data_IF_667663240903
#
_entry.id   IF_667663240903
#
_cell.length_a   1.000
_cell.length_b   1.000
_cell.length_c   1.000
_cell.angle_alpha   90.00
_cell.angle_beta   90.00
_cell.angle_gamma   90.00
#
_symmetry.space_group_name_H-M   'P 1'
#
loop_
_entity.id
_entity.type
_entity.pdbx_description
1 polymer ?
#
# COMPACT_ATOMS: atom_id res chain seq x y z
N UNK A 1 -37.14 14.39 -31.91
CA UNK A 1 -36.53 13.16 -31.73
C UNK A 1 -34.67 12.98 -31.72
N UNK A 2 -34.81 13.80 -32.17
CA UNK A 2 -33.26 14.23 -32.69
C UNK A 2 -32.09 14.46 -31.84
N UNK A 3 -33.06 15.58 -30.85
CA UNK A 3 -31.99 16.32 -29.31
C UNK A 3 -31.82 15.60 -28.07
N UNK A 4 -32.66 14.50 -28.06
CA UNK A 4 -32.19 13.63 -27.11
C UNK A 4 -31.64 12.66 -27.45
N UNK A 5 -31.24 12.22 -28.63
CA UNK A 5 -29.97 10.76 -28.58
C UNK A 5 -28.68 11.42 -29.01
N UNK A 6 -28.56 12.38 -28.97
CA UNK A 6 -27.21 13.37 -28.78
C UNK A 6 -26.99 13.56 -27.34
N UNK A 7 -27.82 13.65 -26.38
CA UNK A 7 -27.75 13.82 -25.07
C UNK A 7 -26.96 13.06 -24.54
N UNK A 8 -27.94 11.71 -24.63
CA UNK A 8 -27.68 10.31 -24.75
C UNK A 8 -26.34 9.71 -25.06
N UNK A 9 -25.80 9.94 -26.40
CA UNK A 9 -24.56 9.70 -26.79
C UNK A 9 -23.36 10.59 -25.92
N UNK A 10 -23.64 11.72 -25.57
CA UNK A 10 -22.40 12.41 -24.47
C UNK A 10 -22.58 11.90 -23.27
N UNK A 11 -23.32 11.75 -22.67
CA UNK A 11 -23.53 10.70 -21.38
C UNK A 11 -22.71 9.35 -21.46
N UNK A 12 -22.80 8.32 -22.50
CA UNK A 12 -21.97 7.84 -22.57
C UNK A 12 -20.29 7.64 -22.40
N UNK A 13 -20.16 8.73 -22.79
CA UNK A 13 -18.69 9.21 -23.26
C UNK A 13 -18.48 9.85 -22.21
N UNK A 14 -19.00 9.81 -21.12
CA UNK A 14 -18.01 10.67 -19.49
C UNK A 14 -18.08 9.32 -18.23
N UNK A 15 -18.84 8.25 -18.67
CA UNK A 15 -18.71 7.00 -18.27
C UNK A 15 -17.53 6.32 -18.03
N UNK A 16 -16.59 6.91 -18.95
CA UNK A 16 -15.28 5.46 -18.71
C UNK A 16 -13.82 5.92 -18.28
N UNK A 17 -14.18 7.39 -17.42
CA UNK A 17 -13.08 7.96 -16.48
C UNK A 17 -12.24 6.82 -15.65
N UNK A 18 -11.27 6.17 -15.41
CA UNK A 18 -10.54 5.92 -14.95
C UNK A 18 -10.62 6.09 -13.47
N UNK A 19 -10.87 5.57 -12.94
CA UNK A 19 -11.16 6.16 -11.17
C UNK A 19 -10.39 4.79 -10.14
N UNK A 20 -10.07 5.89 -9.11
CA UNK A 20 -8.97 5.67 -7.89
C UNK A 20 -9.82 3.90 -7.19
N UNK A 21 -9.27 2.77 -6.50
CA UNK A 21 -10.17 1.79 -6.53
C UNK A 21 -10.63 1.97 -4.79
N UNK A 22 -11.32 1.88 -4.32
CA UNK A 22 -12.27 2.72 -2.89
C UNK A 22 -10.44 2.27 -1.82
N UNK A 23 -10.07 0.87 -2.02
CA UNK A 23 -8.96 0.57 -1.01
C UNK A 23 -7.37 0.97 -1.50
N UNK A 24 -7.21 1.60 -2.53
CA UNK A 24 -5.88 2.28 -3.03
C UNK A 24 -5.50 1.12 -3.61
N UNK A 25 -5.74 0.00 -4.00
CA UNK A 25 -5.26 -0.96 -4.53
C UNK A 25 -4.75 -1.89 -3.18
N UNK A 26 -4.86 -1.83 -1.88
CA UNK A 26 -4.05 -2.70 -1.13
C UNK A 26 -4.89 -3.78 -0.71
N UNK A 27 -6.10 -4.16 -1.14
CA UNK A 27 -6.62 -5.29 -1.06
C UNK A 27 -6.23 -6.26 -1.75
N UNK A 28 -5.16 -6.58 -2.71
CA UNK A 28 -4.83 -7.80 -3.44
C UNK A 28 -3.64 -7.71 -2.46
N UNK A 29 -2.98 -6.95 -1.92
CA UNK A 29 -1.94 -6.70 -1.06
C UNK A 29 -2.32 -7.80 0.36
N UNK A 30 -3.09 -7.27 1.27
CA UNK A 30 -3.41 -7.76 1.69
C UNK A 30 -4.43 -9.34 2.14
N UNK A 31 -4.76 -9.66 0.49
CA UNK A 31 -4.94 -11.23 0.20
C UNK A 31 -3.93 -11.85 0.08
N UNK A 32 -3.06 -11.55 -0.66
CA UNK A 32 -1.85 -12.02 -1.29
C UNK A 32 -0.88 -12.19 0.27
N UNK A 33 -0.53 -11.12 1.35
CA UNK A 33 0.16 -11.70 2.16
C UNK A 33 -0.88 -12.51 3.33
N UNK A 34 -2.21 -12.46 3.73
CA UNK A 34 -3.25 -13.29 4.65
C UNK A 34 -3.06 -14.90 4.00
N UNK A 35 -2.98 -15.52 3.03
CA UNK A 35 -2.64 -16.27 2.02
C UNK A 35 -1.54 -17.06 2.78
N UNK A 36 -0.72 -15.99 2.98
CA UNK A 36 1.05 -16.64 3.07
C UNK A 36 1.36 -16.40 4.58
N UNK A 37 0.90 -15.45 5.24
CA UNK A 37 0.83 -15.11 6.56
C UNK A 37 -0.07 -15.64 7.95
N UNK A 38 -1.06 -16.01 7.21
CA UNK A 38 -2.46 -16.16 8.24
C UNK A 38 -3.26 -14.71 8.27
N UNK A 39 -2.18 -13.55 8.26
CA UNK A 39 -2.60 -11.99 9.29
C UNK A 39 -3.16 -11.59 7.47
N UNK A 40 -3.72 -10.16 7.93
CA UNK A 40 -4.07 -9.11 7.37
C UNK A 40 -2.87 -8.41 7.16
N UNK A 41 -2.66 -7.57 6.12
CA UNK A 41 -2.35 -6.01 6.25
C UNK A 41 -3.38 -4.98 6.25
N UNK A 42 -3.07 -3.54 6.88
CA UNK A 42 -4.11 -2.53 6.89
C UNK A 42 -3.16 -1.59 5.88
N UNK A 43 -3.68 -0.90 4.91
CA UNK A 43 -2.99 0.49 4.85
C UNK A 43 -3.66 1.16 5.49
N UNK A 44 -3.03 2.37 6.34
CA UNK A 44 -3.25 3.52 7.31
C UNK A 44 -3.28 4.61 6.31
N UNK A 45 -4.56 5.08 6.24
CA UNK A 45 -4.51 6.19 5.21
C UNK A 45 -5.21 7.66 6.76
N UNK A 46 -5.62 7.27 7.58
CA UNK A 46 -6.00 8.43 8.29
C UNK A 46 -5.44 7.92 9.73
N UNK A 47 -5.74 9.24 10.94
CA UNK A 47 -5.21 9.10 12.12
C UNK A 47 -6.07 7.93 12.67
N UNK A 48 -6.97 7.82 12.45
CA UNK A 48 -8.34 7.27 12.62
C UNK A 48 -7.74 5.89 12.65
N UNK A 49 -7.20 5.57 11.07
CA UNK A 49 -6.38 3.63 11.03
C UNK A 49 -5.31 4.07 12.48
N UNK A 50 -4.30 4.71 12.24
CA UNK A 50 -3.42 4.94 12.82
C UNK A 50 -4.06 4.09 14.59
N UNK A 51 -4.97 4.85 14.88
CA UNK A 51 -5.28 4.98 16.48
C UNK A 51 -6.42 3.12 16.64
N UNK A 52 -6.66 3.16 15.15
CA UNK A 52 -6.98 1.56 15.53
C UNK A 52 -6.22 0.87 15.22
N UNK A 53 -5.20 0.30 14.96
CA UNK A 53 -4.07 -0.42 14.76
C UNK A 53 -3.21 0.07 16.06
N UNK A 54 -2.93 1.12 16.75
CA UNK A 54 -2.66 1.51 17.81
C UNK A 54 -3.12 0.72 19.05
N UNK A 55 -4.91 0.56 18.79
CA UNK A 55 -5.73 -0.08 19.73
C UNK A 55 -5.80 -1.63 19.84
N UNK A 56 -5.48 -2.00 18.23
CA UNK A 56 -5.21 -3.27 18.53
C UNK A 56 -4.12 -4.10 18.99
N UNK A 57 -2.83 -3.64 18.94
CA UNK A 57 -1.01 -3.69 19.34
C UNK A 57 -1.56 -3.61 20.77
N UNK A 58 -2.13 -2.15 21.84
CA UNK A 58 -2.37 -2.23 22.61
C UNK A 58 -3.37 -3.52 23.35
N UNK A 59 -4.17 -4.10 22.53
CA UNK A 59 -4.79 -5.31 23.29
C UNK A 59 -3.99 -6.56 22.77
N UNK A 60 -3.25 -7.08 22.10
CA UNK A 60 -2.48 -7.83 21.63
C UNK A 60 -1.09 -7.97 22.86
N UNK A 61 -0.96 -6.89 23.76
CA UNK A 61 0.79 -6.82 24.35
C UNK A 61 -0.26 -7.02 25.94
N UNK A 62 -1.75 -7.25 25.89
CA UNK A 62 -2.15 -7.40 26.87
C UNK A 62 -2.34 -9.18 27.42
N UNK A 63 -1.63 -9.86 26.88
CA UNK A 63 -1.51 -11.03 27.18
C UNK A 63 0.09 -11.76 26.47
N UNK A 64 0.15 -13.60 26.99
CA UNK A 64 1.51 -13.42 26.43
C UNK A 64 1.36 -13.51 24.85
N UNK A 65 2.60 -13.15 24.49
CA UNK A 65 2.69 -13.16 23.04
C UNK A 65 3.14 -14.54 22.62
N UNK A 66 2.07 -14.90 21.38
CA UNK A 66 2.40 -15.92 20.14
C UNK A 66 3.17 -15.90 19.15
N UNK A 67 4.00 -16.46 18.46
CA UNK A 67 4.19 -16.00 17.24
C UNK A 67 3.68 -15.90 16.03
N UNK A 68 2.03 -15.38 15.94
CA UNK A 68 1.47 -15.41 15.14
C UNK A 68 0.72 -14.10 15.75
N UNK A 69 0.81 -13.47 17.14
CA UNK A 69 0.23 -12.46 18.09
C UNK A 69 1.23 -11.08 17.65
N UNK A 70 3.16 -11.30 17.25
CA UNK A 70 4.13 -11.09 17.25
C UNK A 70 4.16 -10.54 15.78
N UNK A 71 3.69 -11.17 15.00
CA UNK A 71 3.46 -10.94 13.30
C UNK A 71 2.67 -9.88 13.13
N UNK A 72 1.24 -10.43 13.71
CA UNK A 72 0.15 -9.08 13.74
C UNK A 72 0.33 -8.03 14.15
N UNK A 73 1.50 -7.67 14.91
CA UNK A 73 1.72 -6.48 15.81
C UNK A 73 2.66 -5.69 15.04
N UNK A 74 3.88 -6.59 14.39
CA UNK A 74 4.98 -5.98 13.34
C UNK A 74 4.09 -5.82 12.06
N UNK A 75 3.13 -6.00 11.87
CA UNK A 75 2.42 -5.61 9.99
C UNK A 75 1.68 -4.67 10.88
N UNK A 76 1.04 -4.04 12.23
CA UNK A 76 0.46 -3.07 11.85
C UNK A 76 1.35 -2.11 12.34
N UNK A 77 2.19 -1.97 13.09
CA UNK A 77 3.03 -0.87 13.67
C UNK A 77 4.54 -0.73 12.79
N UNK A 78 4.55 -1.52 11.46
CA UNK A 78 5.91 -1.35 10.65
C UNK A 78 6.25 0.09 9.87
N UNK A 79 6.44 1.35 10.02
CA UNK A 79 6.45 2.18 9.23
C UNK A 79 7.10 1.88 8.36
N UNK A 80 8.45 1.22 7.59
CA UNK A 80 8.70 1.05 6.47
C UNK A 80 7.31 -0.02 5.39
N UNK A 81 6.69 -1.06 6.02
CA UNK A 81 5.43 -0.96 5.13
C UNK A 81 4.43 -0.33 4.91
N UNK A 82 4.08 0.74 5.80
CA UNK A 82 3.25 1.65 5.04
C UNK A 82 4.13 2.97 4.42
N UNK A 83 5.38 2.93 4.58
CA UNK A 83 5.90 3.90 3.01
C UNK A 83 6.27 2.94 1.93
N UNK A 84 6.10 1.33 2.02
CA UNK A 84 5.55 0.66 0.83
C UNK A 84 4.55 0.88 0.33
N UNK A 85 3.49 0.76 1.32
CA UNK A 85 1.70 1.09 0.54
C UNK A 85 1.71 2.61 0.12
N UNK A 86 2.66 3.59 0.26
CA UNK A 86 2.58 4.81 -0.22
C UNK A 86 2.95 5.24 -1.65
N UNK A 87 4.23 3.51 -2.17
CA UNK A 87 4.63 3.90 -3.65
C UNK A 87 3.15 2.93 -4.12
N UNK A 88 2.58 1.91 -3.80
CA UNK A 88 1.34 1.68 -3.94
C UNK A 88 0.23 2.45 -4.79
N UNK A 89 0.40 3.82 -3.69
CA UNK A 89 -0.79 4.79 -4.26
C UNK A 89 -0.25 5.61 -5.35
N UNK A 90 1.19 5.82 -5.35
CA UNK A 90 1.65 6.21 -6.30
C UNK A 90 1.51 5.46 -7.87
N UNK A 91 1.47 4.53 -7.57
CA UNK A 91 1.32 3.35 -8.81
C UNK A 91 -0.03 3.10 -9.36
N UNK A 92 -0.76 3.31 -8.45
CA UNK A 92 -2.83 3.41 -8.90
C UNK A 92 -3.01 4.93 -9.61
N UNK A 93 -1.89 5.97 -9.05
CA UNK A 93 -2.19 7.40 -9.44
C UNK A 93 -1.86 7.10 -10.78
N UNK A 94 -0.25 7.10 -11.36
CA UNK A 94 -0.16 6.46 -12.59
C UNK A 94 -1.31 5.69 -13.63
N UNK A 95 -1.95 4.27 -12.98
CA UNK A 95 -2.47 3.77 -13.90
C UNK A 95 -3.89 4.98 -14.05
N UNK A 96 -4.20 5.47 -12.92
CA UNK A 96 -5.62 6.84 -13.29
C UNK A 96 -5.06 6.76 -14.31
N UNK A 97 -3.56 8.05 -14.21
CA UNK A 97 -3.31 9.09 -15.33
C UNK A 97 -3.16 8.48 -16.72
N UNK A 98 -2.76 7.44 -16.60
CA UNK A 98 -2.57 6.73 -17.97
C UNK A 98 -3.81 5.88 -18.89
N UNK A 99 -5.08 5.79 -17.99
CA UNK A 99 -6.29 5.36 -18.63
C UNK A 99 -7.26 6.72 -18.74
N UNK A 100 -6.52 8.25 -19.01
CA UNK A 100 -7.22 9.05 -19.41
C UNK A 100 -6.23 10.16 -20.50
N UNK A 101 -7.13 10.69 -21.39
CA UNK A 101 -7.13 11.52 -22.02
C UNK A 101 -6.64 13.13 -21.65
N UNK A 102 -4.97 13.37 -22.46
CA UNK A 102 -4.83 14.34 -22.05
C UNK A 102 -5.92 15.49 -22.35
N UNK A 103 -5.67 16.66 -21.85
CA UNK A 103 -6.93 17.68 -21.28
C UNK A 103 -6.95 18.47 -23.21
N UNK A 104 -7.74 18.50 -23.85
CA UNK A 104 -7.87 19.38 -24.76
C UNK A 104 -7.43 21.25 -24.24
N UNK A 105 -6.92 21.49 -25.00
CA UNK A 105 -6.33 23.05 -25.04
C UNK A 105 -7.37 23.82 -25.87
N UNK A 106 -8.12 24.61 -25.12
CA UNK A 106 -8.43 26.03 -25.84
C UNK A 106 -7.62 27.27 -25.80
N UNK A 107 -7.55 27.86 -27.07
CA UNK A 107 -7.18 29.35 -26.55
C UNK A 107 -7.75 29.99 -27.11
N UNK A 108 -8.13 31.29 -26.73
CA UNK A 108 -8.85 32.51 -27.48
C UNK A 108 -7.99 34.00 -27.26
N UNK A 109 -7.46 34.07 -28.18
CA UNK A 109 -6.48 35.30 -28.13
C UNK A 109 -7.71 36.77 -29.34
N UNK A 110 -7.21 38.08 -28.61
CA UNK A 110 -7.77 39.22 -29.54
C UNK A 110 -6.27 40.27 -29.21
N UNK A 111 -5.83 40.20 -30.41
CA UNK A 111 -4.72 41.44 -30.60
C UNK A 111 -5.49 42.72 -31.54
N UNK A 112 -5.23 43.82 -30.93
CA UNK A 112 -5.62 44.97 -31.28
C UNK A 112 -4.56 46.33 -31.39
N UNK A 113 -4.39 46.36 -32.74
CA UNK A 113 -2.82 47.30 -32.74
C UNK A 113 -3.44 48.27 -34.54
N UNK A 114 -2.75 49.72 -34.68
CA UNK A 114 -2.65 49.97 -36.07
C UNK A 114 -4.22 50.14 -37.03
N UNK A 115 -5.23 49.81 -36.08
CA UNK A 115 -6.71 49.95 -36.77
C UNK A 115 -7.05 48.22 -36.81
N UNK A 116 -6.38 47.69 -36.47
CA UNK A 116 -6.38 45.85 -36.84
C UNK A 116 -6.92 45.24 -35.84
N UNK A 117 -7.69 44.82 -35.57
CA UNK A 117 -7.86 43.82 -34.68
C UNK A 117 -8.38 42.05 -34.99
N UNK A 118 -7.35 41.25 -34.69
CA UNK A 118 -7.06 39.89 -34.86
C UNK A 118 -7.68 39.06 -33.59
N UNK A 119 -8.09 38.37 -34.15
CA UNK A 119 -9.00 37.12 -32.87
C UNK A 119 -8.21 35.35 -33.48
N UNK A 120 -7.36 35.26 -32.78
CA UNK A 120 -7.10 33.72 -32.76
C UNK A 120 -8.08 33.23 -31.93
N UNK A 121 -8.22 32.21 -32.58
CA UNK A 121 -8.83 30.92 -31.77
C UNK A 121 -8.22 29.37 -31.87
N UNK A 122 -7.94 28.74 -31.35
CA UNK A 122 -6.97 27.40 -31.52
C UNK A 122 -8.23 26.50 -30.74
N UNK A 123 -8.14 24.81 -31.26
CA UNK A 123 -8.26 23.86 -30.22
C UNK A 123 -6.77 22.52 -31.02
N UNK A 124 -6.73 22.55 -29.51
CA UNK A 124 -5.87 21.20 -30.08
C UNK A 124 -6.08 20.21 -28.81
N UNK A 125 -5.48 18.77 -30.01
CA UNK A 125 -6.31 17.59 -28.90
C UNK A 125 -5.26 16.48 -29.61
N UNK A 126 -4.60 16.09 -28.44
CA UNK A 126 -3.89 15.09 -28.53
C UNK A 126 -4.23 13.29 -28.92
N UNK A 127 -4.09 13.51 -30.33
CA UNK A 127 -4.58 12.25 -31.64
C UNK A 127 -4.15 11.33 -31.16
N UNK A 128 -2.49 11.43 -31.09
CA UNK A 128 -1.83 9.84 -31.00
C UNK A 128 -1.87 9.81 -29.41
N UNK A 129 -2.15 10.21 -28.57
CA UNK A 129 -2.72 10.13 -27.04
C UNK A 129 -3.30 9.09 -27.08
N UNK A 130 -4.84 9.45 -27.63
CA UNK A 130 -5.94 8.94 -28.27
C UNK A 130 -5.77 7.44 -28.60
N UNK A 131 -4.93 7.26 -29.41
CA UNK A 131 -4.52 5.97 -30.32
C UNK A 131 -3.60 5.06 -29.30
N UNK A 132 -3.15 5.61 -28.28
CA UNK A 132 -1.97 4.89 -27.44
C UNK A 132 -2.77 4.76 -26.25
N UNK A 133 -3.65 5.49 -25.90
CA UNK A 133 -4.28 4.96 -24.32
C UNK A 133 -4.86 3.84 -24.04
N UNK A 134 -5.02 2.74 -24.96
CA UNK A 134 -5.27 1.73 -24.32
C UNK A 134 -4.38 0.67 -24.04
N UNK A 135 -2.67 0.87 -24.91
CA UNK A 135 -1.73 0.11 -24.49
C UNK A 135 -1.00 0.96 -23.39
N UNK A 136 -1.38 2.11 -22.80
CA UNK A 136 -0.77 2.94 -21.59
C UNK A 136 -1.02 2.64 -21.02
N UNK A 137 -2.55 2.40 -20.60
CA UNK A 137 -3.32 1.75 -19.78
C UNK A 137 -2.97 0.29 -19.23
N UNK A 138 -2.74 -0.59 -20.23
CA UNK A 138 -2.45 -1.69 -19.67
C UNK A 138 -0.85 -1.68 -19.36
N UNK A 139 -0.31 -1.04 -19.95
CA UNK A 139 1.00 -0.80 -19.45
C UNK A 139 1.10 -0.65 -17.61
N UNK A 140 0.69 0.40 -17.37
CA UNK A 140 0.48 1.24 -16.13
C UNK A 140 -0.73 0.05 -15.22
N UNK A 141 -1.43 -0.47 -15.59
CA UNK A 141 -1.93 -1.40 -14.85
C UNK A 141 -1.16 -3.16 -14.45
N UNK A 142 -0.61 -3.22 -15.48
CA UNK A 142 0.87 -4.09 -15.05
C UNK A 142 2.16 -3.44 -14.35
N UNK A 143 2.10 -2.28 -13.89
CA UNK A 143 3.16 -1.56 -13.09
C UNK A 143 2.26 -1.84 -11.99
N UNK A 144 0.52 -1.22 -11.84
CA UNK A 144 0.47 -1.44 -10.46
C UNK A 144 0.58 -2.85 -9.73
N UNK A 145 -0.19 -3.84 -11.05
CA UNK A 145 0.25 -5.52 -10.11
C UNK A 145 1.67 -5.58 -9.90
N UNK A 146 3.04 -5.11 -10.52
CA UNK A 146 4.01 -5.39 -9.58
C UNK A 146 4.69 -4.44 -8.32
N UNK A 147 3.57 -3.40 -8.72
CA UNK A 147 3.67 -3.03 -6.68
C UNK A 147 2.82 -3.76 -5.59
N UNK A 148 2.37 -4.24 -6.20
CA UNK A 148 1.25 -4.99 -5.55
C UNK A 148 1.79 -6.20 -4.84
N UNK A 149 2.50 -7.26 -5.95
CA UNK A 149 3.49 -8.19 -5.27
C UNK A 149 4.58 -7.70 -4.72
N UNK A 150 5.29 -6.26 -5.36
CA UNK A 150 6.21 -5.78 -4.00
C UNK A 150 6.10 -5.39 -2.54
N UNK A 151 4.61 -5.09 -2.48
CA UNK A 151 4.29 -4.44 -0.85
C UNK A 151 3.75 -5.88 -0.58
N UNK A 152 3.47 -7.26 -1.24
CA UNK A 152 2.99 -8.07 -0.47
C UNK A 152 4.55 -8.99 -0.17
N UNK A 153 4.82 -8.99 -1.47
CA UNK A 153 6.54 -9.71 -0.39
C UNK A 153 6.97 -9.01 0.59
N UNK A 154 7.21 -7.50 0.77
CA UNK A 154 7.83 -6.63 1.79
C UNK A 154 7.09 -7.02 3.14
N UNK A 155 5.85 -7.21 3.17
CA UNK A 155 4.56 -7.84 4.28
C UNK A 155 5.12 -9.08 4.52
N UNK A 156 5.22 -9.91 3.79
CA UNK A 156 5.33 -11.52 3.86
C UNK A 156 7.24 -11.55 4.42
N UNK A 157 8.18 -10.55 4.47
CA UNK A 157 9.18 -10.26 4.63
C UNK A 157 9.18 -9.70 5.86
N UNK A 158 7.96 -9.14 6.28
CA UNK A 158 7.57 -8.50 8.36
C UNK A 158 7.79 -9.73 9.09
N UNK A 159 6.92 -10.32 8.33
CA UNK A 159 6.15 -11.13 9.25
C UNK A 159 7.02 -12.34 9.58
N UNK A 160 7.77 -12.88 8.60
CA UNK A 160 8.96 -13.92 8.63
C UNK A 160 10.26 -13.29 9.74
N UNK A 161 10.52 -12.37 9.45
CA UNK A 161 11.47 -11.39 10.65
C UNK A 161 10.84 -11.11 11.94
N UNK A 162 9.30 -10.83 12.33
CA UNK A 162 8.78 -11.12 13.51
C UNK A 162 8.84 -12.50 13.89
N UNK A 163 8.51 -13.39 13.03
CA UNK A 163 8.56 -14.98 13.55
C UNK A 163 9.19 -15.04 14.14
N UNK A 164 10.66 -15.09 13.75
CA UNK A 164 11.99 -15.56 13.85
C UNK A 164 12.79 -14.96 14.87
N UNK A 165 12.23 -13.41 15.11
CA UNK A 165 12.84 -12.81 16.39
C UNK A 165 11.93 -13.51 17.13
N UNK A 166 10.25 -13.37 17.37
CA UNK A 166 9.87 -14.33 18.65
C UNK A 166 10.25 -15.75 18.77
N UNK A 167 10.75 -16.82 17.88
CA UNK A 167 11.57 -17.75 18.48
C UNK A 167 12.59 -17.83 18.89
N UNK A 168 13.68 -16.65 18.05
CA UNK A 168 14.66 -16.48 19.19
C UNK A 168 14.68 -15.52 20.59
N UNK A 169 13.36 -15.24 20.52
CA UNK A 169 13.28 -14.46 22.30
C UNK A 169 13.14 -15.73 23.02
N UNK A 170 12.29 -16.62 22.70
CA UNK A 170 12.01 -17.94 23.59
C UNK A 170 13.11 -18.73 23.69
N UNK A 171 13.91 -18.87 22.51
CA UNK A 171 15.03 -19.71 23.02
C UNK A 171 15.85 -18.89 23.51
N UNK A 172 16.29 -17.51 23.75
CA UNK A 172 17.18 -17.11 24.90
C UNK A 172 16.31 -17.09 26.31
N UNK A 173 14.88 -16.77 26.54
CA UNK A 173 14.70 -17.07 27.89
C UNK A 173 14.59 -18.51 28.26
N UNK A 174 14.55 -19.72 27.30
CA UNK A 174 14.72 -20.82 27.78
C UNK A 174 16.34 -20.94 28.29
N UNK A 175 17.11 -20.80 28.12
CA UNK A 175 18.47 -20.35 27.71
C UNK A 175 19.22 -19.63 29.21
N UNK A 176 18.20 -18.49 29.69
CA UNK A 176 18.36 -17.98 30.97
C UNK A 176 18.18 -19.03 32.27
N UNK A 177 16.92 -19.92 32.11
CA UNK A 177 16.33 -20.64 32.70
C UNK A 177 17.32 -21.67 32.96
N UNK A 178 17.88 -21.91 32.33
CA UNK A 178 19.15 -23.02 31.85
C UNK A 178 20.34 -22.72 33.11
N UNK A 179 20.89 -21.45 32.49
CA UNK A 179 22.08 -20.89 33.10
C UNK A 179 21.78 -20.56 35.12
N UNK A 180 20.35 -20.64 35.25
CA UNK A 180 19.75 -20.64 36.60
C UNK A 180 20.20 -21.97 37.24
N UNK A 181 19.97 -22.83 36.46
CA UNK A 181 20.00 -24.13 36.95
C UNK A 181 21.31 -24.44 37.30
N UNK A 182 22.02 -24.51 35.98
CA UNK A 182 23.39 -24.97 36.56
C UNK A 182 23.98 -23.98 37.09
N UNK A 183 23.66 -22.73 38.00
CA UNK A 183 24.27 -22.07 38.73
C UNK A 183 23.78 -22.77 40.14
N UNK A 184 22.58 -22.81 40.23
CA UNK A 184 22.13 -23.45 41.83
C UNK A 184 22.71 -24.77 41.85
N UNK A 185 23.35 -25.92 40.92
CA UNK A 185 23.74 -26.58 41.03
C UNK A 185 25.30 -26.42 41.55
N UNK A 186 25.79 -25.47 40.68
CA UNK A 186 26.71 -24.76 41.20
C UNK A 186 27.34 -24.50 42.60
N UNK A 187 26.37 -23.92 43.00
CA UNK A 187 26.63 -23.29 44.62
C UNK A 187 25.95 -24.27 45.35
N UNK A 188 25.25 -25.17 45.31
CA UNK A 188 24.79 -26.37 46.28
C UNK A 188 25.87 -27.06 46.28
N UNK A 189 26.75 -27.88 44.91
CA UNK A 189 28.24 -28.67 44.96
C UNK A 189 29.30 -27.43 45.64
N UNK A 190 29.61 -26.17 45.76
CA UNK A 190 30.50 -25.70 46.25
C UNK A 190 29.84 -25.94 47.64
N UNK A 191 28.85 -25.60 48.54
CA UNK A 191 28.81 -25.75 49.61
C UNK A 191 28.72 -27.30 50.10
N UNK A 192 28.34 -28.08 49.44
CA UNK A 192 29.14 -29.64 50.26
C UNK A 192 30.62 -29.65 49.73
N UNK A 193 31.64 -29.21 49.44
CA UNK A 193 32.77 -29.18 48.94
C UNK A 193 33.16 -28.16 50.40
N UNK A 194 32.41 -27.03 50.65
CA UNK A 194 32.86 -26.72 52.36
C UNK A 194 32.64 -26.97 53.64
N UNK A 195 32.08 -28.31 53.52
CA UNK A 195 31.37 -28.96 54.46
C UNK A 195 32.35 -30.01 55.01
#
# INVERSE_FOLDING_TARGET
MMKLTSAASAALLLAGCASFSPDGGAGKVSELTKERTGQSVTLQRSESDVDTASGRVAELLKQPLTADSAVEIALLNNWGLQASFSELGIAEADRVRAGRLANPTFSFGRLSGHGVTEIDRSVVFDVLGLLTLPFASEVAQRQLEQAQYQAAFDAVGVAAEARKAFFSAVAAQDLVGYYEQVKDAADASNDLARR
#
